data_IF_322119476152
#
_entry.id   IF_322119476152
#
_cell.length_a   1.000
_cell.length_b   1.000
_cell.length_c   1.000
_cell.angle_alpha   90.00
_cell.angle_beta   90.00
_cell.angle_gamma   90.00
#
_symmetry.space_group_name_H-M   'P 1'
#
loop_
_entity.id
_entity.type
_entity.pdbx_description
1 polymer ?
#
# COMPACT_ATOMS: atom_id res chain seq x y z
N UNK A 1 -9.65 -17.94 -16.92
CA UNK A 1 -7.85 -17.86 -17.26
C UNK A 1 -8.53 -16.54 -17.07
N UNK A 2 -6.77 -15.94 -16.64
CA UNK A 2 -6.39 -14.81 -16.53
C UNK A 2 -6.26 -13.59 -18.23
N UNK A 3 -7.12 -12.59 -18.64
CA UNK A 3 -7.19 -12.19 -19.53
C UNK A 3 -5.14 -11.16 -19.89
N UNK A 4 -4.74 -11.50 -21.19
CA UNK A 4 -3.39 -10.90 -21.39
C UNK A 4 -3.24 -9.38 -21.17
N UNK A 5 -4.34 -8.29 -21.11
CA UNK A 5 -4.42 -7.46 -20.72
C UNK A 5 -4.92 -7.19 -18.93
N UNK A 6 -5.45 -7.98 -18.46
CA UNK A 6 -5.39 -7.79 -16.60
C UNK A 6 -3.86 -7.82 -16.39
N UNK A 7 -3.13 -9.01 -16.68
CA UNK A 7 -1.71 -9.64 -16.60
C UNK A 7 -0.84 -8.65 -16.91
N UNK A 8 -0.58 -7.72 -17.43
CA UNK A 8 0.05 -6.75 -18.01
C UNK A 8 -0.25 -5.19 -17.45
N UNK A 9 -1.64 -5.15 -16.90
CA UNK A 9 -1.73 -3.66 -16.24
C UNK A 9 -1.33 -4.51 -14.39
N UNK A 10 -1.41 -5.50 -14.25
CA UNK A 10 -1.14 -6.29 -12.92
C UNK A 10 0.25 -5.81 -12.65
N UNK A 11 1.45 -6.07 -13.83
CA UNK A 11 2.61 -6.18 -13.78
C UNK A 11 3.09 -4.79 -13.97
N UNK A 12 2.11 -4.20 -14.74
CA UNK A 12 2.45 -2.53 -14.45
C UNK A 12 2.50 -1.62 -13.73
N UNK A 13 1.64 -2.61 -12.25
CA UNK A 13 1.42 -1.32 -10.82
C UNK A 13 3.07 -1.62 -10.26
N UNK A 14 3.77 -2.40 -11.18
CA UNK A 14 5.32 -2.37 -10.09
C UNK A 14 5.82 -0.81 -10.49
N UNK A 15 5.62 -0.20 -10.84
CA UNK A 15 5.95 1.03 -11.53
C UNK A 15 5.01 2.04 -11.03
N UNK A 16 5.69 3.28 -10.40
CA UNK A 16 4.60 4.31 -9.56
C UNK A 16 4.16 4.80 -10.83
N UNK A 17 4.28 5.05 -12.07
CA UNK A 17 3.60 5.92 -12.97
C UNK A 17 2.23 5.48 -13.08
N UNK A 18 2.45 3.81 -13.52
CA UNK A 18 1.20 2.80 -13.99
C UNK A 18 0.15 3.36 -12.52
N UNK A 19 0.75 3.51 -11.49
CA UNK A 19 -0.73 3.36 -10.39
C UNK A 19 -0.88 5.01 -10.27
N UNK A 20 -0.04 5.55 -10.68
CA UNK A 20 -0.67 6.73 -11.00
C UNK A 20 -1.90 6.75 -11.68
N UNK A 21 -1.49 6.46 -12.85
CA UNK A 21 -2.01 6.28 -14.06
C UNK A 21 -3.79 5.81 -13.72
N UNK A 22 -3.71 4.84 -12.94
CA UNK A 22 -5.07 3.70 -13.14
C UNK A 22 -5.88 4.18 -11.66
N UNK A 23 -5.15 4.43 -10.73
CA UNK A 23 -5.22 4.52 -9.24
C UNK A 23 -5.24 3.65 -8.60
N UNK A 24 -4.58 2.22 -9.03
CA UNK A 24 -4.37 1.58 -8.50
C UNK A 24 -3.02 0.80 -8.02
N UNK A 25 -2.92 -0.32 -7.10
CA UNK A 25 -2.05 -0.78 -6.09
C UNK A 25 -2.12 -2.28 -6.27
N UNK A 26 -1.05 -3.00 -5.76
CA UNK A 26 -1.02 -4.63 -5.67
C UNK A 26 -0.76 -4.57 -4.19
N UNK A 27 -1.49 -5.71 -3.66
CA UNK A 27 -1.02 -6.68 -2.64
C UNK A 27 -1.34 -7.95 -2.74
N UNK A 28 0.18 -8.76 -1.99
CA UNK A 28 -0.19 -10.00 -2.16
C UNK A 28 0.34 -10.34 -0.73
N UNK A 29 -0.68 -11.36 -0.42
CA UNK A 29 -0.26 -12.56 0.63
C UNK A 29 -1.60 -11.93 1.65
N UNK A 30 -2.27 -13.33 2.28
CA UNK A 30 -3.55 -13.32 3.59
C UNK A 30 -3.55 -12.07 3.90
N UNK A 31 -2.84 -11.94 5.07
CA UNK A 31 -2.58 -11.35 6.25
C UNK A 31 -3.00 -9.63 5.21
N UNK A 32 -1.97 -9.29 4.46
CA UNK A 32 -2.42 -7.86 3.50
C UNK A 32 -3.90 -7.34 2.96
N UNK A 33 -4.11 -8.52 2.45
CA UNK A 33 -5.30 -8.18 1.43
C UNK A 33 -6.68 -8.49 2.37
N UNK A 34 -6.58 -9.34 3.72
CA UNK A 34 -7.31 -9.34 4.70
C UNK A 34 -7.63 -8.00 5.37
N UNK A 35 -6.59 -7.60 6.12
CA UNK A 35 -6.55 -6.78 6.18
C UNK A 35 -6.97 -4.86 5.54
N UNK A 36 -6.29 -5.33 4.16
CA UNK A 36 -7.14 -3.67 3.63
C UNK A 36 -8.66 -4.16 3.16
N UNK A 37 -9.30 -5.36 3.17
CA UNK A 37 -10.62 -5.65 3.12
C UNK A 37 -11.16 -5.44 3.91
N UNK A 38 -10.79 -5.42 5.04
CA UNK A 38 -11.58 -4.91 6.41
C UNK A 38 -11.16 -3.62 6.83
N UNK A 39 -10.66 -2.88 6.59
CA UNK A 39 -10.00 -1.61 6.69
C UNK A 39 -10.85 -1.02 5.26
N UNK A 40 -12.12 -1.45 4.45
CA UNK A 40 -12.67 -1.13 3.53
C UNK A 40 -12.59 -0.96 2.30
N UNK A 41 -11.12 -1.01 1.88
CA UNK A 41 -10.29 -0.22 0.87
C UNK A 41 -11.23 -1.20 -0.54
N UNK A 42 -11.43 -0.36 -1.34
CA UNK A 42 -11.85 -0.94 -2.71
C UNK A 42 -11.45 -2.13 -3.47
N UNK A 43 -11.59 -2.97 -3.86
CA UNK A 43 -11.14 -4.45 -4.85
C UNK A 43 -11.58 -3.61 -5.97
N UNK A 44 -10.59 -4.44 -7.17
CA UNK A 44 -10.70 -3.88 -8.27
C UNK A 44 -10.93 -5.28 -8.90
N UNK A 45 -9.79 -6.44 -8.42
CA UNK A 45 -9.97 -8.02 -8.44
C UNK A 45 -9.01 -8.01 -7.35
N UNK A 46 -9.61 -9.49 -6.98
CA UNK A 46 -9.00 -10.41 -6.28
C UNK A 46 -8.81 -11.84 -6.85
N UNK A 47 -7.78 -12.70 -6.45
CA UNK A 47 -7.25 -13.47 -7.43
C UNK A 47 -6.48 -14.54 -6.34
N UNK A 48 -6.89 -15.99 -6.53
CA UNK A 48 -5.98 -16.73 -5.66
C UNK A 48 -6.23 -17.92 -6.71
N UNK A 49 -5.27 -19.01 -5.98
CA UNK A 49 -4.83 -20.45 -5.99
C UNK A 49 -5.57 -21.28 -5.33
N UNK A 50 -6.45 -20.79 -3.92
CA UNK A 50 -7.24 -21.13 -3.47
C UNK A 50 -8.13 -21.24 -2.81
N UNK A 51 -9.26 -21.92 -2.04
CA UNK A 51 -10.20 -20.85 -1.40
C UNK A 51 -10.27 -20.45 -0.27
N UNK A 52 -11.12 -19.31 0.13
CA UNK A 52 -10.91 -18.58 1.20
C UNK A 52 -12.37 -18.37 1.93
N UNK A 53 -12.57 -18.37 2.89
CA UNK A 53 -13.57 -18.76 4.15
C UNK A 53 -14.44 -17.71 3.98
N UNK A 54 -13.70 -16.31 3.89
CA UNK A 54 -14.40 -15.02 4.08
C UNK A 54 -14.81 -14.31 2.88
N UNK A 55 -13.69 -14.60 1.53
CA UNK A 55 -14.43 -13.75 0.45
C UNK A 55 -14.33 -14.63 -0.80
N UNK A 56 -14.62 -14.52 -1.42
CA UNK A 56 -14.90 -14.80 -2.76
C UNK A 56 -14.27 -14.36 -3.90
N UNK A 57 -12.72 -14.50 -3.87
CA UNK A 57 -11.46 -14.32 -5.27
C UNK A 57 -11.78 -15.52 -6.46
N UNK A 58 -11.06 -14.15 -7.71
CA UNK A 58 -11.42 -15.34 -8.81
C UNK A 58 -10.63 -16.23 -8.69
N UNK A 59 -10.78 -16.96 -9.06
CA UNK A 59 -9.78 -18.67 -8.70
C UNK A 59 -8.92 -18.88 -10.01
N UNK A 60 -7.43 -18.64 -9.11
CA UNK A 60 -6.56 -18.47 -10.93
C UNK A 60 -5.63 -20.07 -10.93
N UNK A 61 -4.70 -19.99 -11.41
CA UNK A 61 -3.49 -21.26 -11.71
C UNK A 61 -2.72 -20.60 -11.08
N UNK A 62 -1.67 -21.64 -10.44
CA UNK A 62 -0.50 -21.22 -9.39
C UNK A 62 0.31 -20.61 -10.25
N UNK A 63 0.52 -21.37 -11.96
CA UNK A 63 0.94 -21.02 -13.10
C UNK A 63 1.00 -19.47 -13.00
N UNK A 64 -0.60 -18.92 -13.29
CA UNK A 64 -1.37 -17.94 -13.66
C UNK A 64 -0.62 -16.86 -12.86
N UNK A 65 -0.98 -16.93 -11.16
CA UNK A 65 -0.46 -16.29 -10.35
C UNK A 65 0.85 -16.31 -10.38
N UNK A 66 2.33 -16.83 -10.63
CA UNK A 66 3.57 -16.85 -10.93
C UNK A 66 4.09 -15.74 -11.91
N UNK A 67 3.18 -15.61 -13.03
CA UNK A 67 3.16 -14.84 -14.24
C UNK A 67 2.88 -13.44 -14.04
N UNK A 68 2.27 -13.33 -12.95
CA UNK A 68 1.69 -11.66 -12.38
C UNK A 68 2.47 -11.27 -10.99
N UNK A 69 3.11 -11.78 -10.48
CA UNK A 69 3.55 -11.79 -8.82
C UNK A 69 4.83 -10.52 -8.72
N UNK A 70 4.57 -9.67 -8.24
CA UNK A 70 5.92 -9.13 -8.46
C UNK A 70 7.15 -9.37 -7.03
N UNK A 71 7.17 -10.27 -6.79
CA UNK A 71 8.08 -11.23 -5.65
C UNK A 71 8.55 -12.55 -6.99
N UNK A 72 9.93 -12.99 -6.05
CA UNK A 72 10.49 -14.06 -6.52
C UNK A 72 9.52 -15.56 -5.88
N UNK A 73 8.51 -15.40 -4.79
CA UNK A 73 7.56 -16.62 -4.42
C UNK A 73 6.03 -15.98 -4.87
N UNK A 74 5.16 -16.75 -5.37
CA UNK A 74 3.97 -15.90 -5.83
C UNK A 74 3.46 -16.12 -4.33
N UNK A 75 2.84 -15.33 -3.79
CA UNK A 75 1.79 -15.73 -2.76
C UNK A 75 0.24 -16.16 -2.91
N UNK A 76 -0.78 -17.41 -2.15
CA UNK A 76 -1.63 -17.92 -2.54
C UNK A 76 -2.83 -16.93 -2.89
N UNK A 77 -3.01 -15.75 -2.53
CA UNK A 77 -3.80 -14.77 -2.77
C UNK A 77 -3.30 -13.25 -3.12
N UNK A 78 -3.90 -13.08 -4.13
CA UNK A 78 -3.05 -11.28 -4.51
C UNK A 78 -4.52 -10.33 -4.81
N UNK A 79 -4.40 -9.06 -4.09
CA UNK A 79 -5.58 -8.37 -4.65
C UNK A 79 -5.08 -6.78 -5.15
N UNK A 80 -6.01 -6.68 -6.40
CA UNK A 80 -5.67 -5.20 -6.96
C UNK A 80 -6.48 -4.29 -6.54
N UNK A 81 -6.41 -3.13 -5.49
CA UNK A 81 -7.14 -2.28 -4.45
C UNK A 81 -6.70 -0.85 -5.53
N UNK A 82 -7.97 -0.03 -5.22
CA UNK A 82 -7.92 1.37 -5.64
C UNK A 82 -6.87 2.48 -4.35
N UNK A 83 -6.05 3.01 -4.73
CA UNK A 83 -5.40 3.92 -3.93
C UNK A 83 -6.53 4.93 -3.43
N UNK A 84 -6.63 5.11 -1.88
CA UNK A 84 -7.78 5.71 -1.22
C UNK A 84 -6.74 7.30 -1.58
N UNK A 85 -7.91 8.27 -1.39
CA UNK A 85 -7.77 9.90 -1.88
C UNK A 85 -7.31 10.44 0.17
N UNK A 86 -6.63 10.68 0.41
CA UNK A 86 -6.49 11.30 1.90
C UNK A 86 -6.30 13.00 1.76
N UNK A 87 -7.11 13.35 2.84
CA UNK A 87 -7.05 14.17 2.72
C UNK A 87 -6.37 14.97 4.89
N UNK A 88 -5.71 15.67 4.66
CA UNK A 88 -4.88 16.12 5.81
C UNK A 88 -6.19 16.85 6.67
N UNK A 89 -7.02 15.84 7.82
CA UNK A 89 -8.10 16.93 8.37
C UNK A 89 -7.43 17.73 9.84
N UNK A 90 -6.53 17.06 9.71
CA UNK A 90 -6.23 17.73 11.76
C UNK A 90 -5.04 18.07 11.63
N UNK A 91 -4.05 18.40 12.43
CA UNK A 91 -2.62 18.30 12.65
C UNK A 91 -2.53 17.44 14.31
N UNK A 92 -2.95 16.05 14.79
CA UNK A 92 -2.66 15.40 15.55
C UNK A 92 -1.54 16.03 16.59
N UNK A 93 -1.97 15.53 18.18
CA UNK A 93 -0.91 16.21 18.88
C UNK A 93 0.76 15.84 18.82
N UNK A 94 0.52 14.79 18.34
CA UNK A 94 1.96 14.21 18.01
C UNK A 94 2.18 13.76 16.60
N UNK A 95 2.96 14.06 15.75
CA UNK A 95 2.92 13.79 14.31
C UNK A 95 4.20 13.07 13.87
N UNK A 96 4.52 12.12 13.28
CA UNK A 96 5.80 11.94 12.70
C UNK A 96 6.03 12.12 11.10
N UNK A 97 7.04 12.68 10.92
CA UNK A 97 7.50 13.31 9.93
C UNK A 97 8.80 12.94 9.09
N UNK A 98 8.35 12.47 7.93
CA UNK A 98 9.46 11.73 7.06
C UNK A 98 10.65 12.44 6.61
N UNK A 99 11.27 12.46 6.17
CA UNK A 99 12.34 13.36 5.29
C UNK A 99 13.21 12.26 4.43
N UNK A 100 12.99 12.40 3.01
CA UNK A 100 13.77 11.28 2.31
C UNK A 100 14.23 9.93 2.26
N UNK A 101 13.03 9.25 2.84
CA UNK A 101 13.10 7.73 3.43
C UNK A 101 12.92 6.85 1.96
N UNK A 102 13.87 6.27 1.30
CA UNK A 102 13.70 6.15 0.01
C UNK A 102 14.11 4.57 -0.02
N UNK A 103 14.23 3.58 1.53
CA UNK A 103 14.04 2.07 1.62
C UNK A 103 12.90 1.88 1.46
N UNK A 104 12.23 1.40 0.39
CA UNK A 104 10.75 0.32 0.78
C UNK A 104 10.85 -0.56 2.24
N UNK A 105 12.06 -1.11 2.54
CA UNK A 105 11.45 -2.15 3.71
C UNK A 105 11.67 -1.02 5.00
N UNK A 106 12.29 0.00 5.15
CA UNK A 106 12.48 1.13 5.90
C UNK A 106 11.29 1.43 6.10
N UNK A 107 10.71 2.27 5.50
CA UNK A 107 9.35 3.08 5.31
C UNK A 107 8.20 1.83 5.71
N UNK A 108 8.52 0.68 5.29
CA UNK A 108 7.22 -0.48 5.75
C UNK A 108 7.50 -0.72 7.05
N UNK A 109 8.69 -0.61 7.97
CA UNK A 109 9.06 -0.85 9.25
C UNK A 109 8.40 0.17 9.61
N UNK A 110 8.51 1.19 9.83
CA UNK A 110 8.10 2.96 9.73
C UNK A 110 7.07 2.63 10.15
N UNK A 111 5.95 2.15 9.00
CA UNK A 111 4.27 2.01 9.19
C UNK A 111 3.98 1.15 10.22
N UNK A 112 4.32 -0.20 10.51
CA UNK A 112 4.21 -1.38 11.12
C UNK A 112 4.06 -0.31 12.93
N UNK A 113 5.47 0.15 13.12
CA UNK A 113 6.27 0.84 14.12
C UNK A 113 4.79 2.06 14.56
N UNK A 114 4.61 2.71 13.25
CA UNK A 114 3.29 3.50 14.08
C UNK A 114 2.24 3.37 14.16
N UNK A 115 1.94 1.65 13.47
CA UNK A 115 0.53 1.41 13.60
C UNK A 115 0.51 0.90 15.05
N UNK A 116 1.59 0.34 15.19
CA UNK A 116 1.78 -0.92 16.90
C UNK A 116 2.07 0.74 18.08
N UNK A 117 2.07 2.02 17.97
CA UNK A 117 1.82 2.91 18.40
C UNK A 117 0.97 4.06 18.24
N UNK A 118 -0.33 3.53 17.75
CA UNK A 118 -1.63 4.16 17.59
C UNK A 118 -1.50 5.41 16.37
N UNK A 119 -0.61 5.79 15.48
CA UNK A 119 -0.67 6.85 15.32
C UNK A 119 -1.18 5.97 13.64
N UNK A 120 -2.21 6.77 13.47
CA UNK A 120 -3.04 7.21 12.17
C UNK A 120 -2.77 7.67 11.12
N UNK A 121 -1.90 8.42 10.96
CA UNK A 121 -1.12 9.28 10.25
C UNK A 121 0.50 9.19 9.90
N UNK A 122 1.26 9.40 9.11
CA UNK A 122 2.48 9.90 8.86
C UNK A 122 2.61 10.90 7.76
N UNK A 123 3.35 11.76 7.72
CA UNK A 123 3.60 12.79 7.00
C UNK A 123 4.81 12.46 6.12
N UNK A 124 5.06 12.57 4.90
CA UNK A 124 6.17 12.24 3.76
C UNK A 124 6.93 13.46 3.22
N UNK A 125 7.77 13.72 3.12
CA UNK A 125 8.65 14.29 2.04
C UNK A 125 8.01 13.78 0.27
N UNK A 126 7.89 14.84 -0.91
CA UNK A 126 7.76 14.21 -1.94
C UNK A 126 8.88 13.26 -2.43
N UNK A 127 9.91 13.23 -1.94
CA UNK A 127 11.09 12.38 -2.44
C UNK A 127 10.89 10.89 -1.36
N UNK A 128 10.35 11.02 -0.28
CA UNK A 128 9.83 9.66 0.17
C UNK A 128 9.54 8.27 -0.84
N UNK A 129 9.86 7.16 -1.00
CA UNK A 129 9.06 6.17 -1.33
C UNK A 129 8.12 5.63 -1.55
N UNK A 130 7.30 5.79 -2.39
CA UNK A 130 5.68 5.64 -2.58
C UNK A 130 5.23 4.34 -1.42
N UNK A 131 4.60 4.59 -0.30
CA UNK A 131 3.60 3.89 0.56
C UNK A 131 2.86 2.58 -0.59
N UNK A 132 2.45 2.74 -1.27
CA UNK A 132 1.92 1.54 -2.48
C UNK A 132 2.67 0.97 -3.16
N UNK A 133 3.65 0.72 -3.51
CA UNK A 133 5.17 0.39 -3.68
C UNK A 133 4.88 -1.19 -3.45
N UNK A 134 4.98 -2.29 -4.26
CA UNK A 134 4.58 -3.47 -3.75
C UNK A 134 6.02 -4.03 -2.66
N UNK A 135 6.61 -3.54 -2.83
CA UNK A 135 7.98 -4.05 -1.18
C UNK A 135 7.72 -3.55 -0.01
N UNK A 136 6.96 -1.66 -0.51
CA UNK A 136 6.66 -0.47 0.66
C UNK A 136 5.25 -2.24 1.33
N UNK A 137 4.27 -2.39 0.28
CA UNK A 137 2.78 -2.83 0.92
C UNK A 137 3.18 -3.96 1.63
N UNK A 138 4.53 -4.89 1.11
CA UNK A 138 4.78 -6.46 1.82
C UNK A 138 5.43 -6.12 3.11
N UNK A 139 6.15 -5.62 3.23
CA UNK A 139 6.65 -4.56 4.46
C UNK A 139 6.13 -3.93 5.44
N UNK A 140 4.78 -3.62 5.20
CA UNK A 140 4.04 -3.10 6.20
C UNK A 140 3.21 -4.33 6.90
N UNK A 141 3.09 -5.47 6.45
CA UNK A 141 2.42 -6.78 7.07
C UNK A 141 0.78 -6.21 7.31
N UNK A 142 0.03 -5.79 6.46
CA UNK A 142 -0.89 -4.89 7.35
C UNK A 142 -1.44 -3.94 7.62
N UNK A 143 -0.34 -3.63 8.17
CA UNK A 143 -0.56 -1.73 8.47
C UNK A 143 -0.87 -0.75 7.79
N UNK A 144 -0.40 -1.19 6.53
CA UNK A 144 -1.04 -0.02 5.43
C UNK A 144 -2.64 0.34 5.41
N UNK A 145 -3.13 -0.76 5.86
CA UNK A 145 -4.78 -0.51 5.75
C UNK A 145 -4.87 0.42 7.18
N UNK A 146 -4.50 0.49 7.88
CA UNK A 146 -4.60 1.58 9.24
C UNK A 146 -4.14 3.07 9.66
N UNK A 147 -2.81 2.89 8.84
CA UNK A 147 -2.11 4.38 8.81
C UNK A 147 -2.27 5.52 7.30
N UNK A 148 -2.46 6.35 7.22
CA UNK A 148 -2.10 7.30 6.10
C UNK A 148 -0.91 7.82 5.67
N UNK A 149 -0.91 7.32 4.28
CA UNK A 149 0.66 8.51 4.72
C UNK A 149 0.17 10.10 3.55
N UNK A 150 0.55 10.71 4.28
CA UNK A 150 0.90 12.10 3.21
C UNK A 150 1.58 12.83 2.59
N UNK A 151 1.79 13.03 1.31
CA UNK A 151 3.33 13.27 0.83
C UNK A 151 3.15 14.42 0.33
N UNK A 152 3.91 15.72 1.15
CA UNK A 152 3.92 17.34 1.38
C UNK A 152 5.04 17.72 0.69
N UNK A 153 5.58 18.69 0.25
CA UNK A 153 6.50 19.52 0.53
C UNK A 153 6.63 20.25 1.63
N UNK A 154 7.25 19.20 2.43
CA UNK A 154 7.77 20.07 3.78
C UNK A 154 8.10 21.64 4.50
N UNK A 155 9.08 21.83 3.58
CA UNK A 155 8.86 23.40 3.99
C UNK A 155 7.54 24.00 4.39
N UNK A 156 6.82 24.17 3.03
CA UNK A 156 5.39 24.54 3.06
C UNK A 156 4.37 24.38 4.17
N UNK A 157 4.78 22.76 4.71
CA UNK A 157 4.14 21.90 5.42
C UNK A 157 4.31 22.82 7.05
N UNK A 158 5.73 22.89 7.15
CA UNK A 158 6.28 23.36 8.30
C UNK A 158 6.08 24.79 8.62
N UNK A 159 5.48 25.43 8.05
CA UNK A 159 5.34 26.65 7.75
C UNK A 159 3.60 26.94 8.21
N UNK A 160 2.69 25.97 8.25
CA UNK A 160 1.61 25.98 8.63
C UNK A 160 1.44 25.25 9.66
N UNK A 161 2.23 25.04 10.47
CA UNK A 161 2.37 24.38 12.09
C UNK A 161 2.64 25.13 13.17
N UNK A 162 2.40 25.71 14.04
CA UNK A 162 2.32 25.96 15.09
C UNK A 162 2.18 25.41 16.40
N UNK A 163 3.37 24.16 15.97
CA UNK A 163 3.49 23.42 17.07
C UNK A 163 5.35 22.41 17.22
N UNK A 164 5.95 22.49 18.48
CA UNK A 164 7.11 22.39 18.32
C UNK A 164 7.81 21.19 17.06
N UNK A 165 8.77 21.21 16.62
CA UNK A 165 9.35 20.38 15.75
C UNK A 165 10.68 20.03 17.12
N UNK A 166 10.74 18.49 17.28
CA UNK A 166 12.20 17.99 17.17
C UNK A 166 12.90 17.16 16.30
#
# INVERSE_FOLDING_TARGET
MLSNKLCKQIQQLKLKKFRKQYNLFVAEGENVVLDLLSAKFIPEVLLATKEFASIEPFKITTQEMRSITHFSSPSPIMGVFQIPNYTIDSVPTFQLVLDRIKDPGNLGTIIRTSDWYGLSQIVCSLDCVDCFNPKVVQATMGSIARVKLHYVALESYFKRIDKPIY
#
